data_IF_804834010453
#
_entry.id   IF_804834010453
#
_cell.length_a   1.000
_cell.length_b   1.000
_cell.length_c   1.000
_cell.angle_alpha   90.00
_cell.angle_beta   90.00
_cell.angle_gamma   90.00
#
_symmetry.space_group_name_H-M   'P 1'
#
loop_
_entity.id
_entity.type
_entity.pdbx_description
1 polymer ?
#
# COMPACT_ATOMS: atom_id res chain seq x y z
N UNK A 1 -28.54 -17.38 11.32
CA UNK A 1 -27.94 -17.10 13.60
C UNK A 1 -26.64 -17.92 12.92
N UNK A 2 -26.09 -19.05 12.14
CA UNK A 2 -25.09 -19.59 12.38
C UNK A 2 -23.73 -18.95 11.93
N UNK A 3 -23.68 -17.77 11.08
CA UNK A 3 -23.06 -16.75 10.63
C UNK A 3 -22.68 -15.48 11.72
N UNK A 4 -23.10 -15.92 12.55
CA UNK A 4 -22.75 -14.45 13.52
C UNK A 4 -21.54 -14.71 14.14
N UNK A 5 -20.80 -16.04 14.30
CA UNK A 5 -19.56 -15.90 14.97
C UNK A 5 -18.62 -15.82 13.94
N UNK A 6 -18.86 -16.24 12.62
CA UNK A 6 -17.72 -16.08 11.47
C UNK A 6 -18.24 -14.36 11.07
N UNK A 7 -18.85 -13.88 11.34
CA UNK A 7 -19.12 -12.52 10.87
C UNK A 7 -18.27 -11.46 11.50
N UNK A 8 -18.16 -11.87 13.23
CA UNK A 8 -17.62 -11.12 14.17
C UNK A 8 -16.11 -11.54 14.33
N UNK A 9 -15.77 -12.63 13.66
CA UNK A 9 -13.95 -12.74 13.41
C UNK A 9 -13.99 -11.67 12.14
N UNK A 10 -14.70 -12.31 11.28
CA UNK A 10 -14.31 -11.18 10.04
C UNK A 10 -14.12 -9.92 10.22
N UNK A 11 -15.00 -9.11 11.58
CA UNK A 11 -14.98 -8.19 11.86
C UNK A 11 -13.86 -7.39 12.54
N UNK A 12 -13.82 -8.63 13.75
CA UNK A 12 -12.06 -8.67 14.88
C UNK A 12 -11.21 -8.35 13.67
N UNK A 13 -11.25 -9.57 12.72
CA UNK A 13 -9.51 -9.72 11.74
C UNK A 13 -9.33 -8.57 10.84
N UNK A 14 -10.36 -7.82 10.22
CA UNK A 14 -10.55 -6.27 9.60
C UNK A 14 -10.64 -5.15 10.78
N UNK A 15 -11.59 -5.44 11.68
CA UNK A 15 -10.87 -3.66 12.57
C UNK A 15 -9.57 -4.08 13.20
N UNK A 16 -9.06 -5.60 13.98
CA UNK A 16 -8.04 -5.48 13.86
C UNK A 16 -6.31 -4.88 12.81
N UNK A 17 -6.53 -5.22 11.62
CA UNK A 17 -5.72 -5.11 10.86
C UNK A 17 -6.11 -3.42 10.24
N UNK A 18 -6.84 -2.77 10.63
CA UNK A 18 -7.16 -1.18 10.49
C UNK A 18 -6.68 -0.64 11.50
N UNK A 19 -6.73 -1.35 12.67
CA UNK A 19 -5.91 -0.51 14.49
C UNK A 19 -4.69 -0.64 13.56
N UNK A 20 -4.01 -1.73 13.19
CA UNK A 20 -2.65 -1.95 13.20
C UNK A 20 -2.08 -0.57 11.78
N UNK A 21 -2.66 -0.83 11.01
CA UNK A 21 -2.78 0.61 10.25
C UNK A 21 -2.69 1.91 10.92
N UNK A 22 -3.56 1.79 11.43
CA UNK A 22 -4.14 3.25 12.11
C UNK A 22 -2.57 3.75 13.34
N UNK A 23 -2.33 2.93 13.99
CA UNK A 23 -1.53 2.73 14.68
C UNK A 23 0.37 3.06 14.00
N UNK A 24 0.56 2.67 12.81
CA UNK A 24 1.24 2.44 12.25
C UNK A 24 1.73 3.87 11.71
N UNK A 25 0.32 4.38 11.38
CA UNK A 25 0.23 5.81 10.81
C UNK A 25 0.79 6.88 11.66
N UNK A 26 0.40 6.86 13.51
CA UNK A 26 0.29 7.54 14.18
C UNK A 26 1.78 7.37 14.85
N UNK A 27 2.40 6.15 14.64
CA UNK A 27 3.50 6.30 15.17
C UNK A 27 4.45 7.17 14.29
N UNK A 28 4.41 7.22 12.87
CA UNK A 28 5.21 7.84 11.64
C UNK A 28 4.77 9.61 11.50
N UNK A 29 3.79 9.75 12.09
CA UNK A 29 3.10 11.14 12.13
C UNK A 29 3.93 11.74 13.78
N UNK A 30 3.99 10.88 14.63
CA UNK A 30 4.83 11.69 16.11
C UNK A 30 6.07 11.66 15.78
N UNK A 31 6.84 11.31 14.68
CA UNK A 31 8.20 12.03 14.75
C UNK A 31 7.84 13.17 13.34
N UNK A 32 7.12 12.51 12.44
CA UNK A 32 7.39 13.48 11.71
C UNK A 32 6.82 14.83 11.63
N UNK A 33 5.41 15.11 12.44
CA UNK A 33 4.90 16.35 12.47
C UNK A 33 4.17 17.04 11.40
N UNK A 34 4.10 16.29 10.11
CA UNK A 34 3.66 16.71 8.65
C UNK A 34 2.96 15.74 8.23
N UNK A 35 1.26 16.33 7.70
CA UNK A 35 0.25 15.09 7.26
C UNK A 35 0.44 15.12 6.10
N UNK A 36 1.00 13.74 5.61
CA UNK A 36 1.64 13.56 4.62
C UNK A 36 0.29 12.86 4.19
N UNK A 37 -0.49 13.47 3.12
CA UNK A 37 -1.54 13.41 2.01
C UNK A 37 -1.57 12.49 1.22
N UNK A 38 -0.15 12.03 0.90
CA UNK A 38 0.11 11.57 -0.26
C UNK A 38 0.15 9.87 -0.22
N UNK A 39 0.06 9.44 1.07
CA UNK A 39 0.33 8.01 1.60
C UNK A 39 -0.78 7.42 0.97
N UNK A 40 -1.87 7.50 0.59
CA UNK A 40 -3.15 6.67 0.51
C UNK A 40 -2.76 6.77 -1.27
N UNK A 41 -2.43 8.23 -1.99
CA UNK A 41 -2.03 7.86 -3.65
C UNK A 41 -1.21 6.99 -3.96
N UNK A 42 0.11 6.89 -2.70
CA UNK A 42 1.49 6.27 -3.41
C UNK A 42 0.90 4.91 -3.14
N UNK A 43 -0.26 4.72 -1.94
CA UNK A 43 -0.85 2.61 -2.40
C UNK A 43 -1.24 2.97 -3.41
N UNK A 44 -2.54 3.53 -4.03
CA UNK A 44 -3.06 3.43 -5.36
C UNK A 44 -2.03 3.19 -5.92
N UNK A 45 -0.74 3.83 -6.33
CA UNK A 45 -0.07 3.73 -7.51
C UNK A 45 0.69 2.69 -6.89
N UNK A 46 1.18 1.86 -6.22
CA UNK A 46 1.47 0.42 -5.98
C UNK A 46 0.64 -0.49 -6.30
N UNK A 47 -0.57 -0.41 -6.29
CA UNK A 47 -1.64 -1.30 -6.55
C UNK A 47 -1.86 -1.43 -8.45
N UNK A 48 -1.81 -0.03 -8.93
CA UNK A 48 -1.59 0.15 -10.38
C UNK A 48 -0.33 -0.06 -11.11
N UNK A 49 0.84 -0.20 -9.93
CA UNK A 49 1.98 -0.78 -11.02
C UNK A 49 1.97 -2.73 -10.73
N UNK A 50 0.90 -2.89 -9.97
CA UNK A 50 0.89 -4.47 -10.17
C UNK A 50 0.14 -4.48 -11.02
N UNK A 51 -0.98 -3.79 -11.55
CA UNK A 51 -1.65 -3.86 -12.82
C UNK A 51 -0.96 -3.85 -13.85
N UNK A 52 -0.07 -2.84 -14.13
CA UNK A 52 0.29 -2.52 -14.73
C UNK A 52 1.76 -3.54 -14.94
N UNK A 53 2.24 -4.25 -14.25
CA UNK A 53 2.78 -5.26 -14.76
C UNK A 53 2.25 -6.63 -15.08
N UNK A 54 0.88 -6.85 -14.48
CA UNK A 54 0.19 -7.82 -14.74
C UNK A 54 -0.25 -7.89 -16.18
N UNK A 55 -0.36 -6.93 -17.02
CA UNK A 55 -0.88 -6.49 -18.40
C UNK A 55 0.05 -6.39 -19.41
N UNK A 56 1.37 -6.24 -18.99
CA UNK A 56 2.63 -6.18 -19.70
C UNK A 56 3.10 -7.96 -20.05
N UNK A 57 2.45 -8.80 -18.70
CA UNK A 57 2.70 -10.15 -18.92
C UNK A 57 2.52 -11.12 -20.28
N UNK A 58 3.16 -12.26 -20.37
CA UNK A 58 2.37 -13.12 -21.80
C UNK A 58 0.69 -13.62 -21.26
N UNK A 59 0.31 -13.57 -22.14
CA UNK A 59 -1.20 -14.59 -22.42
C UNK A 59 -0.77 -15.77 -21.54
N UNK A 60 -1.08 -16.32 -20.36
CA UNK A 60 -1.37 -17.50 -20.35
C UNK A 60 -0.40 -17.96 -19.26
N UNK A 61 0.76 -16.51 -18.67
CA UNK A 61 1.76 -16.60 -17.38
C UNK A 61 0.66 -17.63 -16.19
N UNK A 62 1.72 -18.10 -16.05
CA UNK A 62 0.94 -18.94 -14.60
C UNK A 62 0.91 -17.84 -13.30
N UNK A 63 0.08 -17.74 -12.47
CA UNK A 63 -0.40 -17.37 -11.30
C UNK A 63 1.05 -17.35 -10.29
N UNK A 64 1.51 -18.32 -10.29
CA UNK A 64 2.64 -18.68 -9.41
C UNK A 64 4.07 -17.71 -9.71
N UNK A 65 4.10 -17.18 -11.02
CA UNK A 65 5.00 -16.25 -11.57
C UNK A 65 4.43 -14.96 -11.80
N UNK A 66 3.10 -15.44 -12.25
CA UNK A 66 2.40 -13.86 -12.32
C UNK A 66 2.22 -12.79 -10.59
N UNK A 67 2.36 -13.82 -9.85
CA UNK A 67 2.09 -12.78 -8.40
C UNK A 67 3.58 -12.31 -7.90
N UNK A 68 4.63 -12.98 -7.54
CA UNK A 68 5.75 -12.35 -7.32
C UNK A 68 6.15 -11.42 -8.10
N UNK A 69 6.20 -11.07 -9.54
CA UNK A 69 6.16 -9.99 -10.25
C UNK A 69 5.61 -9.09 -10.39
N UNK A 70 4.37 -8.91 -10.42
CA UNK A 70 3.45 -7.50 -9.52
C UNK A 70 3.38 -6.92 -8.38
N UNK A 71 3.95 -8.00 -7.40
CA UNK A 71 4.36 -7.37 -6.25
C UNK A 71 5.62 -6.49 -6.32
N UNK A 72 6.57 -7.55 -7.25
CA UNK A 72 7.72 -6.39 -7.26
C UNK A 72 7.57 -5.14 -8.27
N UNK A 73 6.88 -5.42 -9.55
CA UNK A 73 6.52 -4.36 -10.65
C UNK A 73 5.43 -3.18 -9.37
N UNK A 74 4.52 -3.32 -7.77
CA UNK A 74 3.95 -2.36 -7.32
C UNK A 74 4.61 -1.74 -6.44
N UNK A 75 5.64 -2.92 -5.81
CA UNK A 75 6.93 -2.45 -5.17
C UNK A 75 8.32 -1.13 -5.69
N UNK A 76 8.29 -1.35 -6.94
CA UNK A 76 8.73 -0.28 -7.34
C UNK A 76 8.31 1.09 -7.74
N UNK A 77 7.12 0.68 -8.91
CA UNK A 77 6.16 2.22 -8.64
C UNK A 77 5.89 2.99 -7.59
N UNK A 78 5.76 2.33 -6.28
CA UNK A 78 5.37 3.19 -4.99
C UNK A 78 6.66 3.85 -4.43
N UNK A 79 7.66 2.82 -4.57
CA UNK A 79 8.84 3.47 -4.00
C UNK A 79 9.42 4.66 -4.64
N UNK A 80 9.53 4.31 -6.13
CA UNK A 80 9.73 5.45 -6.98
C UNK A 80 8.73 6.79 -6.99
N UNK A 81 7.64 6.72 -6.28
CA UNK A 81 6.97 7.78 -6.45
C UNK A 81 7.05 8.17 -4.64
N UNK A 82 7.35 7.47 -3.88
CA UNK A 82 7.29 8.09 -2.54
C UNK A 82 9.05 8.69 -2.38
N UNK A 83 9.61 8.18 -2.90
CA UNK A 83 11.25 8.74 -2.74
C UNK A 83 11.47 10.10 -3.80
N UNK A 84 10.16 10.15 -4.79
CA UNK A 84 10.26 11.44 -5.76
C UNK A 84 9.93 12.28 -4.69
N UNK A 85 8.47 12.04 -4.34
CA UNK A 85 7.36 12.87 -3.37
C UNK A 85 8.44 13.24 -2.00
N UNK A 86 9.43 12.64 -1.78
CA UNK A 86 10.25 12.75 -0.59
C UNK A 86 11.21 14.20 -0.64
N UNK A 87 11.57 13.76 -2.30
CA UNK A 87 13.05 14.45 -2.37
C UNK A 87 12.20 15.80 -3.43
N UNK A 88 11.52 16.01 -3.87
CA UNK A 88 10.77 16.86 -4.58
C UNK A 88 10.08 17.77 -3.86
N UNK A 89 8.82 17.05 -2.79
CA UNK A 89 7.95 17.72 -2.34
C UNK A 89 8.50 18.22 -1.01
N UNK A 90 8.46 17.43 0.03
CA UNK A 90 8.91 17.32 1.13
C UNK A 90 10.48 17.89 1.93
N UNK A 91 11.24 17.01 1.17
CA UNK A 91 12.84 18.22 1.50
C UNK A 91 13.17 19.28 1.52
N UNK A 92 12.22 19.86 0.47
CA UNK A 92 12.87 21.36 -0.32
C UNK A 92 11.77 22.24 0.83
N UNK A 93 10.73 21.66 1.56
CA UNK A 93 9.90 22.55 2.77
C UNK A 93 10.21 22.35 4.20
N UNK A 94 11.27 21.38 4.26
CA UNK A 94 12.28 21.20 5.37
C UNK A 94 13.31 22.56 5.78
N UNK A 95 13.67 22.89 4.69
CA UNK A 95 14.66 23.75 5.03
C UNK A 95 14.09 25.72 4.68
#
# INVERSE_FOLDING_TARGET
MHELPQQLANGLALGALYGLIAIGYTMVYGIVQLINFAHGEIFMIGGFGALTTYIMLPSGTTLLVAIPLMIIGGAIASVAVATAAERFAYRPLRG
#
